data_IF_791459828149
#
_entry.id   IF_791459828149
#
_cell.length_a   1.000
_cell.length_b   1.000
_cell.length_c   1.000
_cell.angle_alpha   90.00
_cell.angle_beta   90.00
_cell.angle_gamma   90.00
#
_symmetry.space_group_name_H-M   'P 1'
#
loop_
_entity.id
_entity.type
_entity.pdbx_description
1 polymer ?
#
# COMPACT_ATOMS: atom_id res chain seq x y z
N UNK A 1 -26.40 -25.89 -2.00
CA UNK A 1 -24.45 -25.21 -2.78
C UNK A 1 -23.69 -25.69 -1.99
N UNK A 2 -22.52 -26.42 -2.13
CA UNK A 2 -21.86 -26.85 -1.46
C UNK A 2 -21.42 -25.20 -0.82
N UNK A 3 -21.23 -25.45 0.44
CA UNK A 3 -20.66 -24.17 1.28
C UNK A 3 -19.04 -23.96 1.66
N UNK A 4 -18.25 -25.18 1.29
CA UNK A 4 -17.00 -25.37 1.32
C UNK A 4 -16.23 -25.98 0.57
N UNK A 5 -15.09 -26.23 -0.16
CA UNK A 5 -14.22 -26.16 -1.14
C UNK A 5 -13.00 -27.30 0.17
N UNK A 6 -12.29 -27.88 -0.84
CA UNK A 6 -11.15 -28.93 -0.62
C UNK A 6 -9.90 -28.06 -1.75
N UNK A 7 -9.00 -27.93 -1.15
CA UNK A 7 -8.09 -27.83 -1.67
C UNK A 7 -6.78 -28.51 -1.58
N UNK A 8 -5.42 -28.84 -2.69
CA UNK A 8 -4.59 -29.21 -2.61
C UNK A 8 -3.68 -28.70 -1.19
N UNK A 9 -2.73 -29.62 -0.74
CA UNK A 9 -1.61 -29.25 0.25
C UNK A 9 -0.73 -28.89 -0.27
N UNK A 10 -0.47 -27.49 -0.21
CA UNK A 10 0.76 -27.04 -0.58
C UNK A 10 2.15 -27.54 0.23
N UNK A 11 3.00 -28.49 0.00
CA UNK A 11 4.51 -28.50 0.47
C UNK A 11 4.93 -27.99 0.71
N UNK A 12 5.72 -27.11 1.98
CA UNK A 12 6.73 -26.21 1.86
C UNK A 12 8.22 -27.17 2.05
N UNK A 13 9.12 -25.89 0.83
CA UNK A 13 10.23 -26.31 0.48
C UNK A 13 11.11 -25.33 -0.38
N UNK A 14 11.89 -25.17 0.18
CA UNK A 14 12.29 -23.36 0.59
C UNK A 14 13.73 -23.14 0.19
N UNK A 15 14.28 -24.61 0.79
CA UNK A 15 15.65 -24.66 0.50
C UNK A 15 16.29 -25.04 -0.95
N UNK A 16 16.64 -23.57 -1.80
CA UNK A 16 16.77 -23.54 -2.91
C UNK A 16 18.24 -23.78 -3.21
N UNK A 17 18.58 -23.59 -4.21
CA UNK A 17 20.16 -23.24 -5.30
C UNK A 17 19.45 -21.74 -5.44
N UNK A 18 20.60 -20.73 -5.70
CA UNK A 18 20.83 -19.49 -6.39
C UNK A 18 19.42 -19.10 -7.71
N UNK A 19 20.22 -20.11 -8.48
CA UNK A 19 19.45 -20.41 -9.95
C UNK A 19 17.73 -20.50 -9.77
N UNK A 20 17.32 -21.62 -8.79
CA UNK A 20 15.98 -21.80 -8.23
C UNK A 20 15.36 -20.62 -7.75
N UNK A 21 16.13 -19.58 -6.79
CA UNK A 21 15.37 -18.61 -5.92
C UNK A 21 15.47 -17.48 -7.60
N UNK A 22 16.42 -16.95 -8.07
CA UNK A 22 16.23 -16.46 -9.27
C UNK A 22 14.59 -16.67 -10.07
N UNK A 23 14.54 -18.25 -10.45
CA UNK A 23 13.22 -18.47 -11.24
C UNK A 23 11.86 -18.31 -10.48
N UNK A 24 12.03 -18.18 -8.87
CA UNK A 24 10.93 -18.04 -7.79
C UNK A 24 10.29 -16.88 -7.96
N UNK A 25 11.81 -15.32 -7.76
CA UNK A 25 11.23 -14.35 -7.85
C UNK A 25 10.76 -13.76 -9.17
N UNK A 26 11.32 -14.18 -10.15
CA UNK A 26 10.91 -14.19 -11.44
C UNK A 26 9.54 -14.57 -11.52
N UNK A 27 8.59 -16.18 -11.05
CA UNK A 27 8.00 -15.90 -11.45
C UNK A 27 6.56 -14.79 -10.31
N UNK A 28 7.23 -14.90 -8.87
CA UNK A 28 6.75 -14.04 -8.49
C UNK A 28 6.37 -12.75 -8.85
N UNK A 29 7.25 -12.20 -9.50
CA UNK A 29 7.27 -10.93 -10.23
C UNK A 29 5.79 -10.96 -11.48
N UNK A 30 5.90 -12.29 -12.01
CA UNK A 30 4.51 -12.53 -13.11
C UNK A 30 3.05 -12.31 -12.54
N UNK A 31 3.78 -13.49 -11.08
CA UNK A 31 1.91 -13.15 -10.19
C UNK A 31 1.57 -11.49 -10.12
N UNK A 32 2.55 -10.22 -9.13
CA UNK A 32 2.66 -9.73 -8.84
C UNK A 32 2.18 -8.79 -10.42
N UNK A 33 2.37 -8.90 -11.76
CA UNK A 33 1.67 -8.33 -12.59
C UNK A 33 -0.19 -8.64 -12.84
N UNK A 34 -0.30 -9.93 -12.14
CA UNK A 34 -1.47 -10.69 -12.80
C UNK A 34 -2.00 -9.44 -11.35
N UNK A 35 -1.87 -9.75 -10.19
CA UNK A 35 -2.41 -9.19 -8.93
C UNK A 35 -2.73 -7.29 -9.22
N UNK A 36 -1.79 -6.68 -9.31
CA UNK A 36 -1.97 -5.23 -9.78
C UNK A 36 -3.51 -5.26 -10.96
N UNK A 37 -3.60 -6.29 -11.99
CA UNK A 37 -4.43 -5.88 -13.18
C UNK A 37 -5.88 -6.50 -12.37
N UNK A 38 -5.80 -7.32 -11.77
CA UNK A 38 -7.01 -8.00 -10.98
C UNK A 38 -7.66 -7.30 -9.89
N UNK A 39 -6.64 -5.89 -9.41
CA UNK A 39 -6.82 -5.28 -8.00
C UNK A 39 -6.80 -6.03 -6.80
N UNK A 40 -6.09 -7.46 -7.09
CA UNK A 40 -5.67 -8.06 -5.62
C UNK A 40 -5.05 -7.52 -4.80
N UNK A 41 -5.66 -7.90 -3.20
CA UNK A 41 -5.12 -7.55 -2.06
C UNK A 41 -4.97 -8.85 -1.18
N UNK A 42 -4.40 -8.37 0.11
CA UNK A 42 -4.20 -9.37 1.03
C UNK A 42 -3.10 -10.26 0.45
N UNK A 43 -2.52 -10.48 -0.22
CA UNK A 43 -0.97 -11.13 -0.67
C UNK A 43 0.01 -11.31 0.48
N UNK A 44 -0.04 -11.34 1.55
CA UNK A 44 1.15 -10.97 3.07
C UNK A 44 1.22 -12.37 2.94
N UNK A 45 2.16 -12.21 4.05
CA UNK A 45 3.19 -14.05 4.37
C UNK A 45 2.29 -15.10 4.84
N UNK A 46 1.41 -14.84 4.75
CA UNK A 46 0.53 -15.84 5.58
C UNK A 46 -0.12 -16.80 4.12
N UNK A 47 -0.49 -16.14 3.25
CA UNK A 47 -0.98 -16.27 2.05
C UNK A 47 0.04 -16.84 0.86
N UNK A 48 0.88 -16.88 1.58
CA UNK A 48 2.17 -17.43 0.20
C UNK A 48 2.86 -18.69 0.71
N UNK A 49 3.29 -19.98 0.01
CA UNK A 49 4.18 -20.98 0.51
C UNK A 49 4.99 -21.07 -0.58
N UNK A 50 5.83 -21.18 -0.45
CA UNK A 50 7.12 -21.69 -1.36
C UNK A 50 7.07 -23.30 -1.49
N UNK A 51 6.90 -23.32 -2.52
CA UNK A 51 6.57 -24.76 -3.04
C UNK A 51 7.71 -24.87 -4.27
N UNK A 52 9.34 -25.20 -3.87
CA UNK A 52 10.48 -25.49 -4.42
C UNK A 52 10.43 -24.11 -5.52
N UNK A 53 10.66 -23.87 -6.63
CA UNK A 53 10.86 -22.52 -6.94
C UNK A 53 9.41 -21.73 -7.83
N UNK A 54 8.25 -22.29 -7.08
CA UNK A 54 7.18 -21.54 -7.15
C UNK A 54 6.27 -20.98 -6.02
N UNK A 55 5.79 -19.44 -6.25
CA UNK A 55 5.02 -18.99 -4.92
C UNK A 55 4.01 -19.59 -5.36
N UNK A 56 3.51 -20.51 -4.15
CA UNK A 56 2.33 -20.77 -4.28
C UNK A 56 1.00 -20.19 -3.32
N UNK A 57 0.09 -19.56 -4.47
CA UNK A 57 -1.11 -18.38 -3.29
C UNK A 57 -2.24 -19.75 -2.96
N UNK A 58 -2.07 -19.47 -1.81
CA UNK A 58 -3.11 -20.56 -0.86
C UNK A 58 -4.58 -19.83 -0.17
N UNK A 59 -4.17 -18.43 -0.42
CA UNK A 59 -5.99 -17.88 -0.16
C UNK A 59 -5.81 -16.74 -1.43
N UNK A 60 -7.40 -16.98 -2.10
CA UNK A 60 -7.61 -16.46 -3.74
C UNK A 60 -9.03 -15.94 -2.94
N UNK A 61 -10.03 -15.96 -2.00
CA UNK A 61 -10.28 -14.89 -1.66
C UNK A 61 -11.04 -13.44 -2.52
N UNK A 62 -9.55 -12.50 -1.99
CA UNK A 62 -9.42 -11.72 -2.15
C UNK A 62 -9.05 -11.22 -3.56
N UNK A 63 -8.96 -12.45 -4.49
CA UNK A 63 -7.93 -12.53 -5.98
C UNK A 63 -8.84 -11.08 -6.87
N UNK A 64 -9.89 -10.82 -6.22
CA UNK A 64 -10.35 -9.28 -7.16
C UNK A 64 -10.89 -8.34 -5.59
N UNK A 65 -10.62 -7.04 -6.06
CA UNK A 65 -11.56 -6.38 -4.96
C UNK A 65 -12.70 -5.47 -5.30
N UNK A 66 -13.62 -4.74 -4.42
CA UNK A 66 -14.28 -4.24 -4.35
C UNK A 66 -14.23 -2.87 -3.76
N UNK A 67 -14.41 -1.66 -4.26
CA UNK A 67 -14.00 -0.23 -3.69
C UNK A 67 -15.07 0.78 -3.42
N UNK A 68 -14.65 1.29 -2.28
CA UNK A 68 -16.23 1.98 -2.02
C UNK A 68 -15.59 3.66 -2.60
N UNK A 69 -14.05 3.70 -3.19
CA UNK A 69 -13.86 5.11 -3.94
C UNK A 69 -13.20 4.50 -4.85
N UNK A 70 -13.21 5.08 -6.14
CA UNK A 70 -12.79 5.41 -7.34
C UNK A 70 -12.43 6.09 -8.01
N UNK A 71 -10.94 6.30 -7.85
CA UNK A 71 -9.93 7.27 -8.82
C UNK A 71 -9.49 7.43 -10.13
N UNK A 72 -9.28 5.86 -10.29
CA UNK A 72 -8.29 5.29 -11.48
C UNK A 72 -8.34 6.23 -12.65
N UNK A 73 -9.23 6.94 -13.32
CA UNK A 73 -9.15 7.83 -13.98
C UNK A 73 -8.15 9.32 -13.82
N UNK A 74 -8.12 9.60 -12.59
CA UNK A 74 -7.47 11.06 -12.28
C UNK A 74 -5.95 10.48 -12.05
N UNK A 75 -5.97 9.53 -10.87
CA UNK A 75 -4.60 9.01 -10.42
C UNK A 75 -3.67 8.40 -11.59
N UNK A 76 -4.74 7.70 -12.80
CA UNK A 76 -3.84 6.76 -13.95
C UNK A 76 -3.52 5.86 -13.11
N UNK A 77 -4.01 5.12 -12.43
CA UNK A 77 -3.29 3.95 -11.63
C UNK A 77 -2.19 4.35 -10.76
N UNK A 78 -2.09 5.39 -10.79
CA UNK A 78 -0.45 5.34 -9.84
C UNK A 78 -0.49 5.54 -8.43
N UNK A 79 -1.82 6.02 -7.78
CA UNK A 79 -2.04 5.67 -6.50
C UNK A 79 -1.57 4.72 -5.28
N UNK A 80 -1.21 4.61 -4.69
CA UNK A 80 -0.46 3.45 -4.00
C UNK A 80 -1.59 2.30 -3.61
N UNK A 81 -2.60 2.69 -3.57
CA UNK A 81 -4.44 1.77 -3.07
C UNK A 81 -4.30 1.12 -4.63
N UNK A 82 -3.73 2.02 -5.51
CA UNK A 82 -4.02 1.21 -6.68
C UNK A 82 -2.58 0.36 -7.48
N UNK A 83 -1.68 0.66 -6.81
CA UNK A 83 -0.95 0.04 -7.45
C UNK A 83 -0.64 -1.60 -6.93
N UNK A 84 0.89 -1.95 -7.55
CA UNK A 84 1.43 -3.29 -6.90
C UNK A 84 1.90 -3.15 -5.39
N UNK A 85 1.78 -1.91 -4.68
CA UNK A 85 1.82 -2.25 -3.29
C UNK A 85 0.41 -2.75 -2.53
N UNK A 86 -0.49 -1.95 -3.18
CA UNK A 86 -1.83 -2.85 -2.78
C UNK A 86 -2.00 -4.30 -2.67
N UNK A 87 -1.41 -5.06 -3.43
CA UNK A 87 -1.02 -6.49 -2.90
C UNK A 87 -0.40 -7.04 -1.88
N UNK A 88 0.11 -6.62 -1.23
CA UNK A 88 0.46 -6.90 -0.07
C UNK A 88 1.81 -7.89 -0.39
N UNK A 89 2.33 -8.07 -1.21
CA UNK A 89 3.28 -9.02 -1.64
C UNK A 89 4.81 -8.57 -1.01
N UNK A 90 4.99 -6.72 -1.85
CA UNK A 90 5.98 -6.20 -1.68
C UNK A 90 5.99 -5.45 -0.39
N UNK A 91 7.47 -5.36 0.57
CA UNK A 91 7.45 -4.59 1.59
C UNK A 91 6.98 -3.07 1.01
N UNK A 92 6.21 -2.47 2.61
CA UNK A 92 5.55 -1.38 2.46
C UNK A 92 5.61 -1.06 3.81
N UNK A 93 6.74 0.08 4.56
CA UNK A 93 6.02 0.80 5.88
C UNK A 93 4.99 1.82 5.51
N UNK A 94 4.23 1.22 5.99
CA UNK A 94 3.23 2.44 6.24
C UNK A 94 2.62 2.47 7.45
N UNK A 95 1.62 3.39 7.73
CA UNK A 95 0.92 3.81 8.92
C UNK A 95 0.29 2.72 9.50
N UNK A 96 -0.45 1.69 8.97
CA UNK A 96 -1.37 0.90 9.05
C UNK A 96 -0.43 -0.62 10.32
N UNK A 97 1.05 -1.00 9.77
CA UNK A 97 1.68 -2.08 10.08
C UNK A 97 3.32 -0.90 10.32
N UNK A 98 3.55 -0.97 11.49
CA UNK A 98 4.77 -0.53 11.35
C UNK A 98 5.86 -2.07 11.59
N UNK A 99 5.41 -2.68 11.10
CA UNK A 99 6.57 -3.68 10.86
C UNK A 99 6.37 -4.85 9.45
N UNK A 100 7.03 -5.12 8.69
CA UNK A 100 7.04 -5.87 7.53
C UNK A 100 6.40 -7.03 7.76
N UNK A 101 4.90 -7.32 6.85
CA UNK A 101 3.85 -8.51 6.42
C UNK A 101 3.92 -8.71 5.17
N UNK A 102 4.78 -8.13 4.19
CA UNK A 102 4.75 -8.30 3.11
C UNK A 102 4.75 -10.48 2.32
N UNK A 103 4.11 -10.26 1.33
CA UNK A 103 4.10 -11.63 0.86
C UNK A 103 5.82 -12.60 0.41
N UNK A 104 6.62 -11.69 0.39
CA UNK A 104 8.00 -11.86 -0.14
C UNK A 104 9.29 -11.78 0.36
N UNK A 105 9.63 -11.01 0.84
CA UNK A 105 10.44 -10.60 1.79
C UNK A 105 10.31 -10.76 3.56
N UNK A 106 11.20 -11.44 4.12
CA UNK A 106 11.10 -10.96 5.84
C UNK A 106 12.18 -10.38 6.25
N UNK A 107 11.75 -9.72 7.32
CA UNK A 107 12.76 -8.90 8.18
C UNK A 107 12.27 -8.93 9.97
N UNK A 108 13.38 -9.59 10.57
CA UNK A 108 13.03 -9.45 12.24
C UNK A 108 12.67 -8.01 12.76
N UNK A 109 11.21 -7.81 12.90
CA UNK A 109 10.69 -6.39 13.40
C UNK A 109 10.08 -6.31 14.57
N UNK A 110 10.12 -5.68 15.54
CA UNK A 110 9.09 -5.71 16.39
C UNK A 110 8.30 -4.02 16.25
N UNK A 111 6.62 -4.39 16.69
CA UNK A 111 6.05 -3.49 16.67
C UNK A 111 6.15 -2.52 17.70
N UNK A 112 5.76 -1.35 17.02
CA UNK A 112 6.02 -0.40 18.29
C UNK A 112 4.43 0.36 18.86
N UNK A 113 3.68 0.10 17.97
CA UNK A 113 2.34 -0.06 17.90
C UNK A 113 1.30 -1.01 18.79
N UNK A 114 1.96 -1.84 18.40
CA UNK A 114 0.58 -3.23 18.15
C UNK A 114 1.10 -4.05 19.49
N UNK A 115 0.63 -4.12 20.18
CA UNK A 115 0.43 -5.07 21.55
C UNK A 115 -0.41 -6.20 21.42
N UNK A 116 0.08 -7.08 22.20
CA UNK A 116 -0.51 -8.51 22.88
C UNK A 116 -1.01 -8.36 23.87
N UNK A 117 -1.50 -9.84 24.90
CA UNK A 117 -0.98 -9.96 26.03
C UNK A 117 -0.64 -11.15 25.69
N UNK A 118 -0.20 -12.25 26.63
CA UNK A 118 0.03 -13.58 26.13
C UNK A 118 0.20 -13.82 27.80
N UNK A 119 -0.32 -14.98 28.02
CA UNK A 119 -0.97 -16.15 29.29
C UNK A 119 0.91 -16.60 29.62
N UNK A 120 1.70 -15.94 30.42
CA UNK A 120 2.78 -16.49 30.92
C UNK A 120 2.96 -17.60 32.15
N UNK A 121 3.25 -19.08 31.87
CA UNK A 121 3.20 -19.65 33.10
C UNK A 121 4.48 -19.61 34.08
N UNK A 122 3.92 -19.53 35.28
CA UNK A 122 5.24 -19.36 35.86
C UNK A 122 4.95 -19.67 37.43
N UNK A 123 5.64 -20.29 37.95
CA UNK A 123 6.27 -21.33 39.29
C UNK A 123 5.34 -20.79 40.77
N UNK A 124 5.41 -19.23 40.50
CA UNK A 124 5.12 -18.73 41.92
C UNK A 124 3.92 -17.94 41.81
N UNK A 125 3.83 -17.51 40.47
CA UNK A 125 2.48 -16.85 40.08
C UNK A 125 1.78 -17.47 39.32
N UNK A 126 1.57 -19.08 39.04
CA UNK A 126 0.46 -20.32 38.32
C UNK A 126 1.08 -19.33 36.86
N UNK A 127 -0.07 -18.37 36.39
CA UNK A 127 -0.14 -17.97 35.14
C UNK A 127 -0.21 -16.07 35.48
N UNK A 128 0.63 -15.43 34.24
CA UNK A 128 -0.13 -14.57 34.51
C UNK A 128 0.25 -14.08 33.02
N UNK A 129 -0.11 -12.48 33.06
CA UNK A 129 -0.36 -11.65 31.36
C UNK A 129 0.60 -10.70 31.58
N UNK A 130 1.64 -11.06 30.20
CA UNK A 130 2.71 -10.55 29.74
C UNK A 130 2.13 -9.51 28.56
N UNK A 131 2.66 -7.97 28.48
CA UNK A 131 2.21 -7.30 27.14
C UNK A 131 3.40 -7.42 26.46
N UNK A 132 3.56 -8.06 25.46
CA UNK A 132 4.68 -8.70 24.08
C UNK A 132 3.82 -7.20 23.52
N UNK A 133 5.25 -6.97 22.90
CA UNK A 133 5.18 -5.82 21.32
C UNK A 133 4.63 -7.66 19.82
N UNK A 134 3.89 -7.33 19.25
CA UNK A 134 3.74 -7.95 17.92
C UNK A 134 5.40 -7.80 17.22
N UNK A 135 5.61 -9.07 16.65
CA UNK A 135 6.91 -9.42 15.94
C UNK A 135 6.86 -10.27 14.75
N UNK A 136 7.47 -9.77 13.38
CA UNK A 136 7.27 -11.00 12.42
C UNK A 136 8.13 -11.99 13.00
N UNK A 137 7.80 -13.03 12.12
CA UNK A 137 8.10 -14.44 12.55
C UNK A 137 8.36 -14.73 11.10
N UNK A 138 9.39 -16.17 11.46
CA UNK A 138 9.77 -17.11 9.99
C UNK A 138 8.59 -17.56 9.82
N UNK A 139 8.18 -17.39 8.49
CA UNK A 139 7.29 -17.85 7.82
C UNK A 139 7.28 -18.45 6.67
N UNK A 140 6.04 -19.53 6.03
CA UNK A 140 6.29 -20.38 4.88
C UNK A 140 6.38 -19.26 3.26
N UNK A 141 6.47 -18.27 3.02
CA UNK A 141 6.63 -17.78 2.44
C UNK A 141 8.55 -17.19 1.82
N UNK A 142 9.00 -17.46 3.25
CA UNK A 142 10.60 -17.27 2.34
C UNK A 142 11.44 -18.61 1.83
N UNK A 143 12.10 -17.80 0.73
CA UNK A 143 13.04 -18.50 0.75
C UNK A 143 14.70 -18.59 1.00
N UNK A 144 15.35 -19.48 0.67
CA UNK A 144 16.35 -19.84 1.64
C UNK A 144 17.15 -20.26 0.88
N UNK A 145 18.74 -20.05 0.51
CA UNK A 145 19.94 -20.18 -0.37
C UNK A 145 21.23 -20.75 0.32
N UNK A 146 21.66 -21.80 0.82
CA UNK A 146 22.50 -22.39 1.62
C UNK A 146 22.22 -22.11 3.06
N UNK A 147 21.39 -21.88 3.40
CA UNK A 147 21.40 -21.94 4.63
C UNK A 147 20.90 -20.27 5.30
N UNK A 148 20.78 -19.59 4.12
CA UNK A 148 20.46 -18.12 4.35
C UNK A 148 19.14 -17.60 3.97
N UNK A 149 18.57 -16.78 4.28
CA UNK A 149 16.90 -15.78 3.93
C UNK A 149 18.31 -15.06 3.05
N UNK A 150 17.20 -15.25 1.48
CA UNK A 150 17.62 -14.45 0.70
C UNK A 150 17.38 -13.13 0.44
N UNK A 151 18.29 -12.07 0.20
CA UNK A 151 17.71 -10.52 0.00
C UNK A 151 17.47 -9.92 -0.81
N UNK A 152 16.55 -8.98 -0.69
CA UNK A 152 15.89 -8.62 -2.16
C UNK A 152 17.31 -7.73 -3.10
N UNK A 153 18.17 -7.55 -2.51
CA UNK A 153 19.52 -6.89 -3.42
C UNK A 153 19.71 -8.02 -4.53
N UNK A 154 19.54 -9.25 -4.11
CA UNK A 154 19.90 -10.27 -4.62
C UNK A 154 19.11 -10.78 -6.14
N UNK A 155 17.65 -10.92 -5.40
CA UNK A 155 16.95 -11.02 -6.39
C UNK A 155 16.19 -9.63 -7.11
N UNK A 156 15.60 -9.02 -6.52
CA UNK A 156 14.85 -7.86 -7.18
C UNK A 156 15.01 -7.48 -8.65
N UNK A 157 15.74 -7.88 -9.31
CA UNK A 157 16.28 -7.74 -11.06
C UNK A 157 15.82 -8.76 -11.59
N UNK A 158 14.89 -10.08 -10.80
CA UNK A 158 14.58 -11.06 -11.16
C UNK A 158 13.22 -10.74 -10.70
N UNK A 159 12.93 -10.26 -9.80
CA UNK A 159 11.18 -9.51 -10.05
C UNK A 159 11.20 -8.84 -10.91
N UNK A 160 11.54 -7.47 -11.04
CA UNK A 160 11.16 -6.56 -12.15
C UNK A 160 11.26 -7.40 -13.49
N UNK A 161 12.47 -7.94 -14.04
CA UNK A 161 12.30 -8.66 -15.39
C UNK A 161 10.88 -9.62 -15.10
N UNK A 162 10.42 -10.23 -14.18
CA UNK A 162 8.99 -11.25 -14.03
C UNK A 162 8.00 -10.33 -13.99
N UNK A 163 8.10 -9.18 -13.44
CA UNK A 163 6.90 -8.37 -13.53
C UNK A 163 7.00 -7.80 -14.94
N UNK A 164 7.70 -7.57 -15.50
CA UNK A 164 7.39 -6.89 -16.74
C UNK A 164 7.14 -7.52 -17.95
N UNK A 165 7.12 -8.80 -18.14
CA UNK A 165 7.26 -9.62 -18.72
C UNK A 165 5.59 -10.26 -18.39
N UNK A 166 5.46 -10.36 -17.39
CA UNK A 166 3.45 -10.67 -17.20
C UNK A 166 3.64 -9.52 -17.79
N UNK A 167 3.47 -8.60 -17.08
CA UNK A 167 3.10 -7.19 -17.31
C UNK A 167 2.82 -6.93 -19.18
N UNK A 168 3.80 -7.20 -19.83
CA UNK A 168 3.84 -6.53 -21.44
C UNK A 168 3.08 -8.11 -21.99
N UNK A 169 3.11 -9.36 -21.68
CA UNK A 169 2.14 -10.22 -22.09
C UNK A 169 0.79 -9.68 -21.66
N UNK A 170 0.08 -9.53 -20.32
CA UNK A 170 -0.98 -9.05 -20.56
C UNK A 170 -0.98 -7.85 -21.39
N UNK A 171 -0.47 -7.08 -21.56
CA UNK A 171 -0.92 -6.05 -22.80
C UNK A 171 -0.84 -6.07 -23.78
N UNK A 172 -0.33 -7.34 -24.37
CA UNK A 172 -0.74 -8.01 -25.79
C UNK A 172 -1.57 -8.68 -26.29
N UNK A 173 -2.42 -9.35 -25.34
CA UNK A 173 -3.33 -9.99 -25.13
C UNK A 173 -4.34 -9.27 -24.17
N UNK A 174 -4.41 -7.92 -23.86
CA UNK A 174 -5.90 -7.79 -23.50
C UNK A 174 -7.41 -7.87 -24.05
N UNK A 175 -7.39 -7.81 -24.93
CA UNK A 175 -8.96 -8.36 -25.34
C UNK A 175 -9.23 -9.76 -25.15
N UNK A 176 -8.58 -10.65 -25.21
CA UNK A 176 -8.72 -12.07 -24.75
C UNK A 176 -9.03 -11.93 -22.93
N UNK A 177 -7.97 -11.16 -21.95
CA UNK A 177 -7.95 -11.33 -20.57
C UNK A 177 -9.91 -10.59 -20.76
N UNK A 178 -9.80 -10.04 -21.07
CA UNK A 178 -11.57 -9.32 -20.68
C UNK A 178 -12.35 -10.18 -21.13
N UNK A 179 -12.05 -11.01 -22.41
CA UNK A 179 -13.25 -12.10 -22.77
C UNK A 179 -13.13 -13.05 -21.40
N UNK A 180 -12.10 -13.30 -21.01
CA UNK A 180 -12.04 -14.32 -19.94
C UNK A 180 -12.77 -13.53 -18.84
N UNK A 181 -12.83 -12.97 -18.56
CA UNK A 181 -13.11 -12.37 -16.79
C UNK A 181 -14.74 -12.08 -17.22
N UNK A 182 -14.92 -11.26 -18.86
CA UNK A 182 -16.55 -11.11 -18.71
C UNK A 182 -17.33 -12.23 -19.00
N UNK A 183 -16.89 -13.96 -18.98
CA UNK A 183 -17.34 -14.97 -19.41
C UNK A 183 -18.35 -15.18 -18.13
N UNK A 184 -19.85 -15.56 -18.88
CA UNK A 184 -21.03 -15.99 -17.93
C UNK A 184 -20.54 -17.07 -17.03
N UNK A 185 -19.70 -17.62 -16.63
CA UNK A 185 -18.93 -18.57 -15.91
C UNK A 185 -18.86 -17.64 -14.51
N UNK A 186 -18.56 -16.76 -14.53
CA UNK A 186 -17.73 -15.78 -13.26
C UNK A 186 -18.94 -14.64 -12.74
N UNK A 187 -20.21 -15.00 -13.75
CA UNK A 187 -21.28 -13.75 -13.45
C UNK A 187 -21.64 -14.05 -11.90
N UNK A 188 -21.63 -15.14 -10.92
CA UNK A 188 -22.09 -15.17 -9.55
C UNK A 188 -20.78 -15.43 -8.95
N UNK A 189 -19.45 -15.44 -9.14
CA UNK A 189 -18.73 -15.28 -8.54
C UNK A 189 -19.15 -14.20 -7.54
N UNK A 190 -18.77 -14.66 -6.10
CA UNK A 190 -18.72 -14.04 -5.13
C UNK A 190 -17.16 -13.37 -4.70
N UNK A 191 -16.94 -12.37 -4.17
CA UNK A 191 -15.36 -12.12 -4.03
C UNK A 191 -15.69 -11.11 -2.52
N UNK A 192 -14.78 -11.37 -1.47
CA UNK A 192 -14.53 -10.99 -0.34
C UNK A 192 -14.38 -9.82 -0.14
N UNK A 193 -14.77 -8.98 0.48
CA UNK A 193 -14.62 -7.53 0.64
C UNK A 193 -13.92 -6.93 2.00
N UNK A 194 -12.86 -7.13 2.02
CA UNK A 194 -12.00 -6.88 3.33
C UNK A 194 -12.16 -5.04 3.94
N UNK A 195 -13.50 -4.92 5.01
CA UNK A 195 -13.68 -3.55 5.19
C UNK A 195 -13.12 -3.34 6.47
N UNK A 196 -12.50 -3.97 7.10
CA UNK A 196 -11.70 -3.90 8.43
C UNK A 196 -10.70 -5.04 8.62
N UNK A 197 -9.28 -4.39 8.91
CA UNK A 197 -8.28 -5.82 8.98
C UNK A 197 -8.56 -6.33 10.23
N UNK A 198 -8.48 -7.78 9.88
CA UNK A 198 -8.98 -9.20 11.03
C UNK A 198 -8.30 -9.40 12.20
N UNK A 199 -6.97 -8.35 12.15
CA UNK A 199 -6.84 -8.39 14.04
C UNK A 199 -7.63 -7.41 15.00
N UNK A 200 -8.34 -6.24 14.12
CA UNK A 200 -9.16 -5.86 14.73
C UNK A 200 -10.64 -6.33 15.51
N UNK A 201 -11.23 -6.85 14.87
CA UNK A 201 -12.21 -7.97 14.86
C UNK A 201 -11.78 -8.86 16.19
N UNK A 202 -10.36 -9.72 15.87
CA UNK A 202 -9.92 -10.42 17.15
C UNK A 202 -9.60 -10.03 18.03
N UNK A 203 -9.00 -8.51 18.14
CA UNK A 203 -9.24 -7.90 19.31
C UNK A 203 -10.42 -7.62 20.24
N UNK A 204 -11.42 -7.61 19.03
CA UNK A 204 -13.02 -7.77 20.14
C UNK A 204 -13.36 -8.64 20.30
N UNK A 205 -13.10 -9.89 20.05
CA UNK A 205 -13.88 -11.46 20.34
C UNK A 205 -12.57 -11.44 21.70
N UNK A 206 -11.29 -11.01 21.21
CA UNK A 206 -10.97 -11.41 23.05
C UNK A 206 -11.27 -10.68 24.21
N UNK A 207 -11.63 -9.67 23.76
CA UNK A 207 -11.92 -8.68 25.28
C UNK A 207 -13.12 -9.01 25.43
N UNK A 208 -14.19 -9.71 24.85
CA UNK A 208 -15.23 -9.88 24.73
C UNK A 208 -15.15 -11.37 25.55
N UNK A 209 -14.20 -12.25 25.62
CA UNK A 209 -14.36 -14.01 26.12
C UNK A 209 -13.30 -13.68 27.50
N UNK A 210 -12.90 -11.70 28.09
CA UNK A 210 -12.60 -12.09 29.30
C UNK A 210 -13.30 -12.48 30.72
N UNK A 211 -12.96 -12.97 31.37
CA UNK A 211 -14.38 -13.10 32.62
C UNK A 211 -14.89 -12.47 32.74
N UNK A 212 -14.62 -10.71 33.04
CA UNK A 212 -15.36 -9.97 33.43
C UNK A 212 -16.48 -9.63 32.49
N UNK A 213 -16.55 -9.72 31.51
CA UNK A 213 -17.04 -9.37 30.45
C UNK A 213 -17.77 -10.25 30.21
N UNK A 214 -17.59 -11.71 30.23
CA UNK A 214 -18.45 -13.13 29.87
C UNK A 214 -19.67 -13.16 31.34
N UNK A 215 -19.03 -12.53 32.19
CA UNK A 215 -19.95 -12.20 33.69
C UNK A 215 -20.84 -11.49 33.59
N UNK A 216 -20.93 -10.71 32.36
CA UNK A 216 -21.29 -8.78 32.21
C UNK A 216 -22.46 -8.54 30.88
N UNK A 217 -23.23 -8.96 30.59
CA UNK A 217 -24.21 -8.30 29.20
C UNK A 217 -23.67 -7.27 28.60
N UNK A 218 -23.84 -6.29 30.00
CA UNK A 218 -24.12 -4.88 29.65
C UNK A 218 -22.42 -4.37 29.56
N UNK A 219 -21.45 -4.90 30.11
CA UNK A 219 -19.62 -5.06 29.70
C UNK A 219 -19.79 -5.39 27.85
N UNK A 220 -20.12 -6.71 27.99
CA UNK A 220 -20.05 -7.47 26.31
C UNK A 220 -20.83 -6.48 25.83
N UNK A 221 -22.09 -6.07 25.57
CA UNK A 221 -22.50 -4.96 24.75
C UNK A 221 -21.72 -3.41 24.79
N UNK A 222 -21.43 -3.19 25.55
CA UNK A 222 -20.37 -1.57 25.72
C UNK A 222 -19.36 -1.81 24.90
N UNK A 223 -18.45 -3.03 25.21
CA UNK A 223 -17.30 -3.51 24.41
C UNK A 223 -17.78 -3.61 22.78
N UNK A 224 -18.65 -3.91 21.93
CA UNK A 224 -18.91 -4.08 20.81
C UNK A 224 -19.53 -2.18 20.49
N UNK A 225 -20.17 -1.87 21.20
CA UNK A 225 -20.60 -0.24 20.82
C UNK A 225 -19.60 0.51 20.70
N UNK A 226 -17.79 0.24 21.09
CA UNK A 226 -16.89 1.17 20.32
C UNK A 226 -16.75 1.09 19.19
N UNK A 227 -17.17 0.07 18.37
CA UNK A 227 -17.06 0.27 17.04
C UNK A 227 -18.21 1.17 16.23
N UNK A 228 -19.40 1.23 16.91
CA UNK A 228 -20.01 2.41 16.77
C UNK A 228 -19.51 3.98 16.96
N UNK A 229 -18.79 4.31 17.74
CA UNK A 229 -18.00 5.58 18.29
C UNK A 229 -16.70 5.61 17.42
N UNK A 230 -16.24 4.74 16.86
CA UNK A 230 -15.92 5.01 16.43
C UNK A 230 -15.88 4.83 14.44
N UNK A 231 -16.88 5.11 14.06
CA UNK A 231 -17.61 4.85 12.91
C UNK A 231 -18.14 6.60 12.61
N UNK A 232 -17.30 7.14 11.14
CA UNK A 232 -18.32 7.24 10.87
C UNK A 232 -19.35 7.55 9.79
N UNK A 233 -21.03 7.58 9.63
CA UNK A 233 -21.85 6.82 9.31
C UNK A 233 -21.57 7.48 8.02
N UNK A 234 -21.80 6.34 6.29
CA UNK A 234 -21.67 7.07 5.22
C UNK A 234 -23.20 7.09 5.09
N UNK A 235 -23.39 6.90 3.76
CA UNK A 235 -24.84 7.40 3.13
C UNK A 235 -25.94 6.43 3.61
N UNK A 236 -25.12 4.97 3.92
CA UNK A 236 -25.99 4.20 4.16
C UNK A 236 -26.22 4.32 5.94
N UNK A 237 -25.71 4.86 6.59
CA UNK A 237 -25.40 4.86 8.04
C UNK A 237 -24.49 4.43 8.81
N UNK A 238 -25.86 3.24 9.97
CA UNK A 238 -24.96 2.01 10.56
C UNK A 238 -24.82 1.10 10.16
N UNK A 239 -25.87 0.39 8.72
CA UNK A 239 -26.34 -0.64 8.78
C UNK A 239 -25.30 -1.81 8.34
N UNK A 240 -23.92 -1.15 7.97
CA UNK A 240 -22.58 -1.98 8.17
C UNK A 240 -21.85 -2.41 9.43
N UNK A 241 -22.35 -1.51 10.24
CA UNK A 241 -21.44 -2.04 11.77
C UNK A 241 -22.67 -2.25 12.54
N UNK A 242 -23.77 -2.59 12.06
CA UNK A 242 -24.61 -3.61 12.80
C UNK A 242 -24.49 -5.11 12.80
N UNK A 243 -24.44 -4.50 11.47
CA UNK A 243 -24.16 -6.41 10.75
C UNK A 243 -22.41 -6.65 11.57
N UNK A 244 -21.39 -6.27 11.50
CA UNK A 244 -20.12 -6.45 12.48
C UNK A 244 -20.66 -6.96 13.91
N UNK A 245 -21.44 -5.90 14.44
CA UNK A 245 -21.48 -6.48 15.93
C UNK A 245 -22.86 -7.93 16.11
N UNK A 246 -23.35 -7.91 15.05
CA UNK A 246 -24.05 -9.30 15.42
C UNK A 246 -23.18 -10.68 14.86
N UNK A 247 -22.42 -10.00 14.12
CA UNK A 247 -21.43 -11.40 14.00
C UNK A 247 -20.54 -11.47 15.18
N UNK A 248 -19.76 -10.64 15.92
CA UNK A 248 -19.25 -10.70 17.11
C UNK A 248 -19.58 -10.83 17.87
N UNK A 249 -21.59 -10.80 17.88
CA UNK A 249 -22.09 -10.78 18.94
C UNK A 249 -21.76 -12.54 19.27
N UNK A 250 -21.89 -12.94 18.05
CA UNK A 250 -21.51 -14.86 18.38
C UNK A 250 -20.24 -15.24 17.99
N UNK A 251 -19.46 -14.57 18.36
CA UNK A 251 -17.81 -14.81 18.63
C UNK A 251 -17.69 -15.17 16.75
N UNK A 252 -18.07 -14.50 15.71
CA UNK A 252 -17.68 -14.92 14.74
C UNK A 252 -17.07 -13.64 13.60
N UNK A 253 -16.03 -14.21 13.15
CA UNK A 253 -15.29 -12.36 12.66
C UNK A 253 -16.28 -12.37 11.69
N UNK A 254 -16.85 -11.01 11.41
CA UNK A 254 -17.94 -10.74 10.14
C UNK A 254 -17.41 -11.08 8.99
N UNK A 255 -17.86 -11.67 7.88
CA UNK A 255 -17.46 -12.16 6.41
C UNK A 255 -18.32 -11.00 6.01
N UNK A 256 -17.99 -10.90 5.18
CA UNK A 256 -18.26 -9.45 3.85
C UNK A 256 -18.15 -10.09 2.05
N UNK A 257 -18.82 -9.59 1.54
CA UNK A 257 -18.71 -10.44 0.00
C UNK A 257 -19.71 -9.19 -1.03
N UNK A 258 -19.06 -9.36 -2.25
CA UNK A 258 -20.01 -8.60 -3.45
C UNK A 258 -19.76 -9.68 -4.09
N UNK A 259 -20.97 -9.42 -5.45
CA UNK A 259 -21.04 -10.44 -6.62
C UNK A 259 -19.48 -9.76 -7.98
N UNK A 260 -19.29 -10.68 -8.57
CA UNK A 260 -17.91 -9.84 -9.92
C UNK A 260 -18.72 -8.22 -10.30
N UNK A 261 -20.29 -8.85 -10.65
CA UNK A 261 -20.84 -7.43 -11.39
C UNK A 261 -21.65 -6.81 -10.51
N UNK A 262 -21.47 -6.94 -9.59
CA UNK A 262 -22.79 -6.29 -8.46
C UNK A 262 -21.83 -5.08 -7.58
N UNK A 263 -22.47 -4.30 -6.72
CA UNK A 263 -22.02 -2.92 -6.20
C UNK A 263 -22.76 -3.21 -4.80
N UNK A 264 -23.86 -4.40 -4.68
CA UNK A 264 -24.31 -4.06 -3.01
C UNK A 264 -22.99 -4.78 -2.40
N UNK A 265 -23.59 -4.62 -0.80
CA UNK A 265 -22.65 -5.27 0.14
C UNK A 265 -23.45 -6.61 0.46
N UNK A 266 -23.30 -7.96 0.78
CA UNK A 266 -23.69 -8.70 0.90
C UNK A 266 -22.50 -9.30 2.29
N UNK A 267 -23.40 -10.44 3.13
CA UNK A 267 -22.97 -10.98 4.55
C UNK A 267 -24.40 -11.84 4.55
N UNK A 268 -24.18 -12.97 4.54
CA UNK A 268 -25.15 -14.38 5.40
C UNK A 268 -25.72 -14.22 4.40
N UNK A 269 -25.54 -14.12 2.94
CA UNK A 269 -27.18 -14.45 1.92
C UNK A 269 -28.04 -12.92 1.72
N UNK A 270 -27.28 -12.03 2.23
CA UNK A 270 -28.47 -11.12 2.64
C UNK A 270 -27.55 -9.57 2.37
N UNK A 271 -27.96 -8.56 1.28
CA UNK A 271 -28.00 -7.73 0.93
C UNK A 271 -27.95 -6.30 2.39
N UNK A 272 -26.79 -6.30 3.19
CA UNK A 272 -26.49 -5.61 3.85
C UNK A 272 -26.87 -3.53 3.61
N UNK A 273 -25.93 -3.09 2.88
CA UNK A 273 -26.18 -1.83 1.82
C UNK A 273 -26.55 -2.06 0.60
N UNK A 274 -27.39 -1.54 -0.01
CA UNK A 274 -27.55 -1.53 -1.77
C UNK A 274 -26.67 -0.41 -2.09
N UNK A 275 -25.64 -0.33 -3.23
CA UNK A 275 -25.15 0.09 -4.03
C UNK A 275 -24.05 1.09 -3.29
N UNK A 276 -23.37 0.05 -1.97
CA UNK A 276 -22.60 0.17 -1.07
C UNK A 276 -20.66 0.43 -1.53
N UNK A 277 -20.51 -0.09 -2.88
CA UNK A 277 -19.16 0.32 -3.69
C UNK A 277 -19.65 0.79 -4.72
N UNK A 278 -19.01 2.25 -5.24
CA UNK A 278 -18.88 2.99 -6.31
C UNK A 278 -19.14 1.80 -7.90
N UNK A 279 -17.96 0.85 -7.83
CA UNK A 279 -18.06 -0.02 -9.07
C UNK A 279 -17.86 -1.07 -8.34
N UNK A 280 -18.02 -2.24 -9.23
CA UNK A 280 -18.32 -3.82 -8.73
C UNK A 280 -16.64 -4.43 -8.94
N UNK A 281 -16.11 -5.28 -8.70
CA UNK A 281 -15.04 -6.10 -9.16
C UNK A 281 -14.89 -6.04 -10.41
N UNK A 282 -15.65 -6.48 -11.75
CA UNK A 282 -14.98 -6.46 -12.65
C UNK A 282 -14.92 -4.72 -13.18
N UNK A 283 -15.99 -4.41 -13.04
CA UNK A 283 -15.85 -2.46 -13.38
C UNK A 283 -13.81 -1.89 -12.94
N UNK A 284 -13.73 -2.04 -11.59
CA UNK A 284 -12.73 -2.01 -11.08
C UNK A 284 -11.30 -2.42 -12.16
N UNK A 285 -11.62 -3.74 -12.39
CA UNK A 285 -10.48 -4.58 -13.46
C UNK A 285 -10.33 -3.17 -14.25
N UNK A 286 -11.38 -3.47 -15.09
CA UNK A 286 -11.99 -2.91 -16.24
C UNK A 286 -11.38 -1.37 -16.50
N UNK A 287 -11.57 -0.58 -15.26
CA UNK A 287 -11.17 0.72 -15.03
C UNK A 287 -9.60 0.78 -14.92
N UNK A 288 -8.80 0.28 -14.75
CA UNK A 288 -7.25 -0.91 -14.04
C UNK A 288 -6.98 -0.79 -15.82
N UNK A 289 -7.21 -1.75 -16.58
CA UNK A 289 -7.03 -1.78 -18.44
C UNK A 289 -6.98 -1.15 -19.12
N UNK A 290 -8.38 -0.19 -18.62
CA UNK A 290 -7.98 1.49 -19.73
C UNK A 290 -7.11 2.30 -19.06
N UNK A 291 -6.71 2.61 -18.56
CA UNK A 291 -5.26 3.14 -18.09
C UNK A 291 -3.88 2.22 -18.05
N UNK A 292 -4.27 1.16 -18.60
CA UNK A 292 -3.07 -0.05 -18.50
C UNK A 292 -1.98 0.11 -19.50
N UNK A 293 -0.94 0.79 -19.78
CA UNK A 293 0.23 0.81 -21.04
C UNK A 293 1.44 0.81 -20.45
N UNK A 294 2.35 1.14 -21.44
CA UNK A 294 4.06 1.03 -21.09
C UNK A 294 4.09 2.08 -19.94
N UNK A 295 3.45 3.35 -19.56
CA UNK A 295 4.27 4.48 -18.72
C UNK A 295 3.51 4.20 -17.73
N UNK A 296 2.54 3.27 -17.41
CA UNK A 296 2.08 2.27 -16.05
C UNK A 296 2.79 1.28 -15.63
N UNK A 297 3.62 0.73 -16.68
CA UNK A 297 4.62 -0.63 -16.48
C UNK A 297 5.48 0.14 -16.15
N UNK A 298 5.73 1.26 -16.40
CA UNK A 298 7.62 2.12 -15.89
C UNK A 298 7.01 1.96 -14.46
N UNK A 299 6.01 2.92 -14.29
CA UNK A 299 5.84 3.53 -12.91
C UNK A 299 5.40 2.38 -11.70
N UNK A 300 4.75 1.63 -12.30
CA UNK A 300 4.95 0.51 -11.50
C UNK A 300 6.25 -0.60 -10.70
N UNK A 301 7.20 -0.30 -12.46
CA UNK A 301 8.19 -0.85 -11.06
C UNK A 301 9.09 0.38 -11.06
N UNK A 302 9.21 1.26 -11.46
CA UNK A 302 9.46 2.40 -10.03
C UNK A 302 9.06 2.11 -8.82
N UNK A 303 7.86 1.76 -8.46
CA UNK A 303 7.15 1.61 -6.96
C UNK A 303 7.80 -0.07 -6.81
N UNK A 304 7.86 -0.80 -7.32
CA UNK A 304 8.56 -1.91 -6.73
C UNK A 304 10.39 -1.59 -6.25
N UNK A 305 11.02 -0.72 -7.48
CA UNK A 305 12.33 -0.19 -6.80
C UNK A 305 12.28 0.69 -5.77
N UNK A 306 11.32 1.70 -5.67
CA UNK A 306 11.24 1.98 -4.24
C UNK A 306 10.61 1.31 -3.17
N UNK A 307 9.90 0.09 -2.79
CA UNK A 307 10.09 -0.93 -2.19
C UNK A 307 11.15 -1.21 -1.70
N UNK A 308 11.67 -2.09 -2.67
CA UNK A 308 12.77 -2.89 -2.35
C UNK A 308 14.30 -2.30 -1.44
N UNK A 309 14.02 -0.67 -2.45
CA UNK A 309 14.70 0.17 -1.63
C UNK A 309 14.45 0.81 -0.32
N UNK A 310 13.60 1.27 0.07
CA UNK A 310 12.69 1.32 1.03
C UNK A 310 13.57 0.53 2.40
N UNK A 311 13.03 -1.03 1.70
CA UNK A 311 13.35 -2.16 3.09
C UNK A 311 14.92 -2.31 3.16
N UNK A 312 15.88 -2.53 2.05
CA UNK A 312 17.43 -3.06 1.98
C UNK A 312 18.51 -1.96 3.16
N UNK A 313 17.80 -0.89 2.53
CA UNK A 313 18.66 0.46 2.36
C UNK A 313 18.65 0.95 3.61
N UNK A 314 19.86 1.37 4.68
CA UNK A 314 19.37 1.86 5.85
C UNK A 314 20.25 3.81 5.99
N UNK A 315 19.56 4.40 6.95
CA UNK A 315 20.32 5.90 6.87
C UNK A 315 21.66 5.93 6.72
N UNK A 316 22.70 5.30 7.31
CA UNK A 316 23.48 5.14 7.12
C UNK A 316 24.12 5.09 5.29
N UNK A 317 23.46 4.36 4.62
CA UNK A 317 23.79 4.01 3.03
C UNK A 317 23.63 4.98 2.10
N UNK A 318 22.45 5.96 2.51
CA UNK A 318 22.18 7.18 1.95
C UNK A 318 23.48 8.68 2.05
N UNK A 319 24.03 8.44 3.29
CA UNK A 319 25.33 9.30 3.89
C UNK A 319 26.48 8.97 3.09
N UNK A 320 26.65 9.29 1.75
CA UNK A 320 27.92 9.04 1.22
C UNK A 320 28.99 10.27 0.85
N UNK A 321 30.21 10.52 1.44
CA UNK A 321 30.94 11.58 1.30
C UNK A 321 31.44 11.77 -0.26
N UNK A 322 30.40 12.72 -0.29
CA UNK A 322 30.65 13.50 -1.93
C UNK A 322 31.96 13.94 -2.39
N UNK A 323 33.02 13.62 -2.71
CA UNK A 323 33.94 14.04 -3.68
C UNK A 323 33.42 15.43 -4.10
N UNK A 324 33.96 16.67 -3.74
CA UNK A 324 33.48 17.82 -3.92
C UNK A 324 34.68 18.43 -4.91
N UNK A 325 34.09 17.96 -6.09
CA UNK A 325 35.08 18.48 -7.22
C UNK A 325 34.84 19.63 -7.76
N UNK A 326 35.63 20.52 -7.68
CA UNK A 326 35.05 22.06 -8.08
C UNK A 326 35.59 21.93 -9.67
N UNK A 327 34.92 22.18 -10.41
CA UNK A 327 34.72 21.94 -11.43
C UNK A 327 33.80 23.10 -12.41
N UNK A 328 34.01 24.00 -13.10
CA UNK A 328 33.52 25.19 -13.92
C UNK A 328 32.40 24.01 -14.76
N UNK A 329 31.01 24.00 -14.65
CA UNK A 329 29.98 23.84 -15.43
C UNK A 329 29.39 25.03 -16.36
N UNK A 330 29.62 24.67 -17.30
CA UNK A 330 28.79 25.46 -18.72
C UNK A 330 27.22 24.94 -18.37
N UNK A 331 26.41 26.51 -18.52
CA UNK A 331 25.27 26.48 -17.90
C UNK A 331 24.20 25.51 -18.65
N UNK A 332 24.56 24.87 -20.04
CA UNK A 332 23.61 24.13 -21.29
C UNK A 332 23.75 22.93 -20.45
N UNK A 333 25.36 22.82 -20.31
CA UNK A 333 24.91 21.10 -19.22
C UNK A 333 24.42 21.22 -18.39
N UNK A 334 24.73 22.22 -17.68
CA UNK A 334 23.93 22.15 -16.29
C UNK A 334 22.32 22.11 -16.49
N UNK A 335 21.93 22.64 -17.56
CA UNK A 335 20.49 22.69 -18.10
C UNK A 335 20.27 21.38 -18.14
N UNK A 336 20.83 20.46 -19.35
CA UNK A 336 20.64 19.04 -19.33
C UNK A 336 20.68 18.17 -18.35
N UNK A 337 21.68 18.21 -17.03
CA UNK A 337 22.13 17.53 -16.02
C UNK A 337 20.39 17.92 -15.13
N UNK A 338 20.14 18.65 -15.41
CA UNK A 338 19.67 19.33 -14.14
C UNK A 338 17.46 19.55 -14.62
N UNK A 339 17.75 19.29 -15.88
CA UNK A 339 16.22 19.20 -16.90
C UNK A 339 15.96 17.09 -16.95
N UNK A 340 17.13 16.53 -17.31
CA UNK A 340 16.88 15.03 -16.84
C UNK A 340 16.03 14.32 -15.71
N UNK A 341 16.45 15.16 -14.33
CA UNK A 341 16.23 14.79 -13.02
C UNK A 341 14.22 15.73 -13.07
N UNK A 342 14.83 16.75 -13.16
CA UNK A 342 13.17 17.14 -13.37
C UNK A 342 12.10 16.51 -14.09
N UNK A 343 12.16 16.33 -15.22
CA UNK A 343 11.48 15.98 -16.24
C UNK A 343 11.28 13.70 -15.91
N UNK A 344 12.52 13.26 -15.37
CA UNK A 344 12.18 12.17 -14.77
C UNK A 344 11.28 12.16 -13.30
N UNK A 345 11.59 13.23 -12.33
CA UNK A 345 10.55 13.46 -11.73
C UNK A 345 9.42 13.25 -11.92
N UNK A 346 9.10 14.30 -12.93
CA UNK A 346 7.46 14.46 -13.87
C UNK A 346 6.87 12.94 -14.27
N UNK A 347 7.99 12.74 -14.66
CA UNK A 347 7.31 11.12 -15.36
C UNK A 347 6.72 10.35 -14.37
N UNK A 348 7.06 10.36 -13.02
CA UNK A 348 6.50 9.69 -12.18
C UNK A 348 5.44 10.91 -11.17
N UNK A 349 5.00 11.48 -11.74
CA UNK A 349 4.13 12.48 -11.60
C UNK A 349 2.34 11.34 -11.23
N UNK A 350 1.94 11.78 -9.91
CA UNK A 350 0.11 10.92 -9.69
C UNK A 350 -0.62 12.60 -9.90
N UNK A 351 -1.67 12.36 -10.47
CA UNK A 351 -2.18 13.30 -10.43
C UNK A 351 -3.10 13.09 -9.15
N UNK A 352 -3.43 14.40 -8.47
CA UNK A 352 -4.95 14.03 -7.96
C UNK A 352 -5.93 14.78 -7.73
N UNK A 353 -6.05 16.14 -8.55
CA UNK A 353 -7.21 16.61 -9.30
C UNK A 353 -6.55 17.45 -10.56
N UNK A 354 -7.14 18.61 -10.88
CA UNK A 354 -7.15 18.81 -12.82
C UNK A 354 -5.61 20.08 -12.39
N UNK A 355 -5.44 20.22 -11.33
CA UNK A 355 -4.67 21.14 -10.70
C UNK A 355 -3.67 20.82 -9.61
N UNK A 356 -3.80 19.70 -8.97
CA UNK A 356 -2.79 19.21 -7.94
C UNK A 356 -2.71 17.54 -8.21
N UNK A 357 -1.27 17.28 -7.78
CA UNK A 357 -0.49 15.91 -7.88
C UNK A 357 0.09 15.57 -6.49
N UNK A 358 0.98 14.59 -6.62
CA UNK A 358 1.89 13.72 -6.22
C UNK A 358 2.53 13.53 -6.21
N UNK A 359 3.85 12.67 -5.65
CA UNK A 359 5.36 12.50 -6.28
C UNK A 359 5.62 11.86 -4.88
N UNK A 360 5.42 10.08 -5.28
CA UNK A 360 6.13 9.17 -4.05
C UNK A 360 7.85 9.26 -4.19
N UNK A 361 8.51 9.25 -3.36
CA UNK A 361 9.81 9.06 -2.62
C UNK A 361 10.53 8.07 -1.58
N UNK A 362 11.15 7.67 -1.64
CA UNK A 362 11.72 6.88 -0.03
C UNK A 362 12.14 8.66 0.63
N UNK A 363 11.42 8.62 2.06
CA UNK A 363 11.58 9.28 3.07
C UNK A 363 12.22 8.64 4.07
N UNK A 364 12.98 9.52 4.76
CA UNK A 364 13.43 9.11 6.18
C UNK A 364 12.69 9.40 7.45
N UNK A 365 12.01 8.58 7.88
CA UNK A 365 11.11 8.95 9.48
C UNK A 365 11.81 8.09 10.15
N UNK A 366 12.47 9.00 11.26
CA UNK A 366 12.93 8.58 12.55
C UNK A 366 14.24 7.70 12.87
N UNK A 367 13.63 6.54 12.23
CA UNK A 367 14.81 5.30 12.44
C UNK A 367 14.43 4.64 11.02
N UNK A 368 13.77 4.86 9.98
CA UNK A 368 13.50 3.83 8.72
C UNK A 368 13.16 4.65 7.34
N UNK A 369 13.46 4.37 6.36
CA UNK A 369 13.18 4.57 4.99
C UNK A 369 11.82 4.39 4.85
N UNK A 370 10.75 4.96 4.66
CA UNK A 370 9.64 4.41 3.65
C UNK A 370 8.79 5.40 2.33
N UNK A 371 7.68 4.80 1.75
CA UNK A 371 7.43 5.22 0.57
C UNK A 371 6.66 6.44 1.27
N UNK A 372 6.52 7.40 1.33
CA UNK A 372 5.94 8.67 1.26
C UNK A 372 5.99 9.78 0.35
N UNK A 373 4.49 10.86 -0.18
CA UNK A 373 4.46 11.58 -0.93
C UNK A 373 5.50 12.79 -0.44
N UNK A 374 6.10 13.91 -1.37
CA UNK A 374 6.80 15.00 -1.12
C UNK A 374 5.99 15.52 -0.18
N UNK A 375 6.46 15.92 0.97
CA UNK A 375 5.97 16.62 2.00
C UNK A 375 6.64 18.76 2.03
N UNK A 376 6.40 19.06 3.10
CA UNK A 376 5.86 20.46 3.16
C UNK A 376 7.57 20.70 3.96
N UNK A 377 8.04 19.93 4.33
CA UNK A 377 9.22 20.19 4.64
C UNK A 377 10.37 20.19 4.44
N UNK A 378 10.96 21.21 4.23
CA UNK A 378 12.60 21.59 3.27
C UNK A 378 13.17 20.33 3.35
N UNK A 379 13.58 20.06 4.01
CA UNK A 379 14.73 18.67 3.95
C UNK A 379 13.93 17.76 3.68
N UNK A 380 12.99 17.16 3.94
CA UNK A 380 12.84 15.99 3.24
C UNK A 380 11.91 16.08 1.85
N UNK A 381 10.98 16.82 1.87
CA UNK A 381 10.54 16.65 0.25
C UNK A 381 10.18 18.42 -0.36
N UNK A 382 10.22 19.30 0.39
CA UNK A 382 9.81 20.42 0.38
C UNK A 382 11.23 21.22 -0.37
N UNK A 383 12.42 20.70 -0.44
CA UNK A 383 13.49 20.97 -1.44
C UNK A 383 13.21 20.52 -2.95
N UNK A 384 12.90 19.72 -3.55
CA UNK A 384 12.37 18.85 -4.42
C UNK A 384 11.45 20.07 -5.07
N UNK A 385 10.29 20.80 -4.79
CA UNK A 385 9.46 21.78 -5.06
C UNK A 385 10.53 22.78 -5.26
N UNK A 386 11.06 23.27 -4.18
CA UNK A 386 12.14 24.75 -4.34
C UNK A 386 12.85 24.44 -5.83
N UNK A 387 13.79 23.19 -5.80
CA UNK A 387 14.40 23.00 -7.42
C UNK A 387 13.38 23.07 -8.44
N UNK A 388 12.56 22.52 -8.45
CA UNK A 388 11.66 22.13 -9.59
C UNK A 388 11.17 23.56 -10.17
N UNK A 389 10.66 24.79 -9.05
CA UNK A 389 10.25 26.10 -9.75
C UNK A 389 11.75 26.39 -10.05
N UNK A 390 12.63 26.51 -9.54
CA UNK A 390 13.79 27.37 -9.71
C UNK A 390 14.47 26.97 -10.77
N UNK A 391 14.13 25.67 -11.31
CA UNK A 391 15.14 25.07 -12.46
C UNK A 391 13.67 25.76 -13.81
N UNK A 392 12.56 25.74 -13.24
CA UNK A 392 11.87 26.20 -14.46
C UNK A 392 11.79 28.05 -14.51
N UNK A 393 11.89 28.46 -13.50
CA UNK A 393 12.30 29.94 -13.72
C UNK A 393 13.55 30.04 -14.09
N UNK A 394 14.81 29.70 -14.14
CA UNK A 394 16.20 30.08 -14.46
C UNK A 394 16.18 29.42 -16.36
N UNK A 395 15.99 28.41 -16.40
CA UNK A 395 15.77 27.74 -17.84
C UNK A 395 14.54 28.17 -18.59
N UNK A 396 13.04 29.27 -17.88
CA UNK A 396 12.52 29.16 -18.38
C UNK A 396 11.65 28.03 -19.32
N UNK A 397 11.16 26.64 -18.15
CA UNK A 397 10.74 25.78 -18.29
C UNK A 397 9.24 25.83 -17.95
N UNK A 398 8.14 26.27 -18.87
CA UNK A 398 7.13 26.41 -18.33
C UNK A 398 5.95 24.78 -18.22
N UNK A 399 6.55 23.63 -18.51
CA UNK A 399 6.10 22.37 -18.36
C UNK A 399 6.35 22.14 -16.79
N UNK A 400 7.82 22.35 -16.30
CA UNK A 400 7.82 22.45 -15.13
C UNK A 400 7.65 23.25 -13.83
N UNK A 401 7.46 24.58 -14.40
CA UNK A 401 6.60 25.19 -14.37
C UNK A 401 4.73 24.62 -13.49
N UNK A 402 4.56 24.33 -14.36
CA UNK A 402 3.04 24.02 -14.28
C UNK A 402 3.45 23.09 -13.35
N UNK A 403 3.95 21.64 -13.30
CA UNK A 403 4.53 20.62 -12.23
C UNK A 403 4.67 21.04 -11.20
N UNK A 404 5.69 21.91 -11.03
CA UNK A 404 5.83 22.17 -9.37
C UNK A 404 4.82 23.42 -9.06
N UNK A 405 4.10 24.08 -9.28
CA UNK A 405 2.70 24.68 -8.96
C UNK A 405 1.60 23.30 -8.32
N UNK A 406 1.35 22.29 -9.40
CA UNK A 406 0.76 21.12 -9.01
C UNK A 406 0.95 20.16 -7.98
N UNK A 407 2.76 20.07 -7.90
CA UNK A 407 2.69 19.86 -6.44
C UNK A 407 2.61 20.09 -5.18
N UNK A 408 2.61 21.70 -5.70
CA UNK A 408 2.74 22.88 -4.00
C UNK A 408 1.30 22.77 -3.75
N UNK A 409 0.60 22.20 -4.63
CA UNK A 409 -0.90 22.45 -4.56
C UNK A 409 -1.46 21.49 -3.66
N UNK A 410 -0.77 20.23 -4.11
CA UNK A 410 -0.87 18.98 -3.35
C UNK A 410 -0.99 18.82 -2.08
N UNK A 411 0.29 19.52 -1.63
CA UNK A 411 0.67 19.63 -0.42
C UNK A 411 0.11 20.33 0.31
N UNK A 412 -0.26 21.42 0.14
CA UNK A 412 -1.48 22.32 0.27
C UNK A 412 -2.94 21.60 0.70
N UNK A 413 -3.39 20.96 -0.10
CA UNK A 413 -4.79 20.01 0.29
C UNK A 413 -4.36 18.93 0.97
N UNK A 414 -3.34 18.44 1.08
CA UNK A 414 -3.20 17.28 1.90
C UNK A 414 -3.41 17.58 3.41
N UNK A 415 -2.58 19.40 3.55
CA UNK A 415 -2.32 19.74 4.80
C UNK A 415 -3.81 20.20 5.36
N UNK A 416 -4.72 20.75 4.50
CA UNK A 416 -6.11 20.68 4.29
C UNK A 416 -6.83 19.87 5.19
N UNK A 417 -6.77 18.47 4.91
CA UNK A 417 -7.31 17.65 5.47
C UNK A 417 -6.78 16.54 6.65
N UNK A 418 -5.25 16.96 6.92
CA UNK A 418 -4.95 16.52 7.92
C UNK A 418 -5.02 17.29 9.15
N UNK A 419 -4.69 18.70 8.98
CA UNK A 419 -4.49 19.11 10.44
C UNK A 419 -6.05 19.17 10.73
N UNK A 420 -6.91 18.57 10.78
CA UNK A 420 -8.24 18.39 11.32
C UNK A 420 -7.93 17.01 12.34
N UNK A 421 -6.85 16.22 11.96
CA UNK A 421 -6.68 14.94 13.01
C UNK A 421 -5.59 15.11 13.70
N UNK A 422 -5.05 16.66 13.53
CA UNK A 422 -3.77 16.37 14.74
C UNK A 422 -3.47 17.26 15.89
N UNK A 423 -3.41 16.62 16.94
CA UNK A 423 -3.49 17.11 18.38
C UNK A 423 -2.53 18.31 18.20
N UNK A 424 -1.42 18.27 18.18
CA UNK A 424 -0.09 19.38 17.66
C UNK A 424 0.14 19.53 16.26
N UNK A 425 0.34 20.42 15.94
CA UNK A 425 1.05 20.70 14.62
C UNK A 425 2.34 21.39 14.20
N UNK A 426 2.82 20.68 13.54
CA UNK A 426 4.50 20.84 13.60
C UNK A 426 4.25 22.04 12.69
N UNK A 427 5.05 23.24 13.02
CA UNK A 427 4.76 24.57 12.16
C UNK A 427 6.43 24.78 11.86
N UNK A 428 7.28 24.08 12.01
CA UNK A 428 8.54 24.17 11.22
C UNK A 428 8.51 24.45 9.99
N UNK A 429 9.96 24.81 9.17
CA UNK A 429 10.23 25.17 7.62
C UNK A 429 10.53 24.06 7.22
N UNK A 430 11.54 23.20 8.18
CA UNK A 430 12.44 22.19 7.90
C UNK A 430 11.67 20.96 7.89
N UNK A 431 11.22 20.56 9.04
CA UNK A 431 10.43 19.98 9.71
C UNK A 431 8.74 19.76 9.42
N UNK A 432 8.39 20.51 9.17
CA UNK A 432 6.76 20.73 9.49
C UNK A 432 6.03 21.71 8.10
N UNK A 433 4.61 22.10 8.36
CA UNK A 433 4.17 23.08 7.71
C UNK A 433 4.31 24.05 7.39
N UNK A 434 5.27 24.90 8.55
CA UNK A 434 5.83 26.00 7.99
C UNK A 434 6.63 26.01 6.42
N UNK A 435 7.14 25.40 5.78
CA UNK A 435 7.66 25.03 4.72
C UNK A 435 6.43 25.34 3.55
N UNK A 436 5.27 25.16 3.78
CA UNK A 436 4.41 25.81 2.97
C UNK A 436 4.59 26.93 2.88
N UNK A 437 4.07 27.87 3.44
CA UNK A 437 4.61 29.48 3.71
C UNK A 437 5.69 29.78 2.82
N UNK A 438 6.58 29.08 3.48
CA UNK A 438 8.26 29.44 2.89
C UNK A 438 8.00 28.90 1.30
N UNK A 439 7.72 27.79 0.71
CA UNK A 439 7.47 27.57 -0.63
C UNK A 439 6.64 28.40 -1.35
N UNK A 440 5.14 28.50 -1.08
CA UNK A 440 4.53 29.28 -1.94
C UNK A 440 4.92 30.58 -2.00
N UNK A 441 5.11 31.46 -1.18
CA UNK A 441 6.02 32.64 -0.89
C UNK A 441 7.32 32.69 -2.01
N UNK A 442 7.58 31.80 -2.33
CA UNK A 442 8.88 31.94 -3.05
C UNK A 442 8.64 31.69 -4.41
N UNK A 443 8.02 30.26 -4.57
CA UNK A 443 7.04 30.44 -6.03
C UNK A 443 6.37 31.17 -6.54
N UNK A 444 5.54 32.36 -5.43
CA UNK A 444 4.98 33.43 -6.11
C UNK A 444 5.44 34.31 -6.53
N UNK A 445 6.94 34.86 -5.70
CA UNK A 445 8.02 35.97 -5.85
C UNK A 445 8.39 35.37 -6.96
N UNK A 446 9.07 34.49 -7.39
CA UNK A 446 9.90 33.46 -8.67
C UNK A 446 9.09 33.90 -10.13
N UNK A 447 7.72 33.71 -9.65
CA UNK A 447 6.96 33.32 -11.05
C UNK A 447 5.93 34.49 -11.63
N UNK A 448 5.67 35.60 -10.27
CA UNK A 448 4.35 36.34 -10.66
C UNK A 448 3.27 36.27 -10.67
N UNK A 449 3.05 34.57 -9.61
CA UNK A 449 1.33 34.05 -9.24
C UNK A 449 0.83 34.48 -8.18
N UNK A 450 0.20 35.14 -7.81
CA UNK A 450 -0.20 35.54 -6.36
C UNK A 450 -1.78 34.65 -6.05
N UNK A 451 -1.74 33.31 -7.23
CA UNK A 451 -2.80 32.41 -6.55
C UNK A 451 -2.24 31.44 -5.83
N UNK A 452 -1.46 30.93 -5.52
CA UNK A 452 -0.70 30.38 -4.84
C UNK A 452 -0.13 31.12 -3.51
#
# INVERSE_FOLDING_TARGET
MQDYTWQEFVLYDADLTFAEAQRYYYRAGVLLSLFLILKSTDMHHENIIVSGEYPMIIDTETILSAAIKDNMEITKGRSIEQSVLSTAMLPINDSVYDINVSGLFFKEEFSKTIYYYSLIENKEKDFYYEKKAASTSLQKNIVFVNGKIVGSEEVGEKLLEGFEAGAKCLLRNLEEFKKILGSSKYAQLEVRALLRGTQVYYTFIRECKKIETLKNKQKFDKILRILLKGFQPAEFGYLRVEEEIENLKKLDIPLFYTKLNDVNLYSRNKVICNEYFKNSPLQNVLNGLSVFNEEMIKYQKHLIELSLFTFSCKESDINTESLLIDKSIENKELQYILGKYAYEMLSYEVPMTDDSSLFYMAALNQECLRIDAVNAGIYMGGGIIHFLYSYADVFKDETIKKYSKRLLKGIYNRYLIEKEKMDIKPFGIYEGYGGILYLSYNYSRLNEDLEI
#
